data_IF_634275473793
#
_entry.id   IF_634275473793
#
_cell.length_a   1.000
_cell.length_b   1.000
_cell.length_c   1.000
_cell.angle_alpha   90.00
_cell.angle_beta   90.00
_cell.angle_gamma   90.00
#
_symmetry.space_group_name_H-M   'P 1'
#
loop_
_entity.id
_entity.type
_entity.pdbx_description
1 polymer ?
#
# COMPACT_ATOMS: atom_id res chain seq x y z
N UNK A 1 -15.75 -2.22 -10.93
CA UNK A 1 -14.19 -2.09 -10.74
C UNK A 1 -13.76 -1.48 -11.51
N UNK A 2 -13.53 -2.04 -13.20
CA UNK A 2 -12.67 -1.00 -14.45
C UNK A 2 -13.12 0.17 -14.47
N UNK A 3 -14.42 1.08 -14.12
CA UNK A 3 -15.22 2.31 -14.23
C UNK A 3 -13.96 3.00 -13.28
N UNK A 4 -14.25 2.47 -12.46
CA UNK A 4 -13.41 3.13 -10.66
C UNK A 4 -11.90 3.58 -11.19
N UNK A 5 -11.21 2.42 -11.61
CA UNK A 5 -10.03 2.53 -12.15
C UNK A 5 -9.59 3.64 -13.18
N UNK A 6 -10.45 3.74 -14.27
CA UNK A 6 -10.20 4.64 -15.14
C UNK A 6 -10.69 5.83 -14.53
N UNK A 7 -11.76 6.19 -13.77
CA UNK A 7 -12.08 7.18 -13.05
C UNK A 7 -10.57 7.76 -12.15
N UNK A 8 -9.93 7.08 -11.83
CA UNK A 8 -9.15 7.59 -10.72
C UNK A 8 -7.71 7.49 -11.62
N UNK A 9 -7.95 6.90 -12.70
CA UNK A 9 -6.76 6.98 -13.60
C UNK A 9 -6.54 8.33 -14.17
N UNK A 10 -7.97 9.08 -14.32
CA UNK A 10 -8.45 10.03 -15.34
C UNK A 10 -7.71 11.43 -14.14
N UNK A 11 -8.50 11.53 -13.18
CA UNK A 11 -8.25 11.59 -11.66
C UNK A 11 -6.39 12.39 -11.72
N UNK A 12 -5.62 11.16 -11.52
CA UNK A 12 -4.29 11.12 -11.31
C UNK A 12 -3.69 12.10 -12.67
N UNK A 13 -4.57 11.66 -14.32
CA UNK A 13 -3.77 12.00 -15.02
C UNK A 13 -3.96 13.75 -14.99
N UNK A 14 -4.90 13.89 -14.67
CA UNK A 14 -5.25 15.75 -14.64
C UNK A 14 -5.27 16.18 -13.47
N UNK A 15 -4.96 15.81 -12.68
CA UNK A 15 -4.46 16.60 -11.13
C UNK A 15 -3.63 17.33 -11.41
N UNK A 16 -3.34 18.81 -11.60
CA UNK A 16 -2.05 19.57 -11.50
C UNK A 16 -1.25 19.31 -10.67
N UNK A 17 -1.29 18.65 -9.93
CA UNK A 17 0.20 18.57 -8.76
C UNK A 17 0.00 16.91 -8.58
N UNK A 18 -0.11 16.36 -9.93
CA UNK A 18 0.28 15.01 -9.89
C UNK A 18 0.98 15.13 -11.36
N UNK A 19 1.97 15.67 -11.46
CA UNK A 19 3.05 15.52 -12.44
C UNK A 19 3.96 14.64 -12.77
N UNK A 20 3.87 13.88 -14.13
CA UNK A 20 4.82 13.01 -13.90
C UNK A 20 6.58 13.57 -13.71
N UNK A 21 7.39 12.69 -13.46
CA UNK A 21 8.43 13.37 -13.40
C UNK A 21 9.04 13.10 -15.34
N UNK A 22 9.97 13.98 -15.63
CA UNK A 22 10.79 13.29 -16.83
C UNK A 22 12.17 13.35 -16.65
N UNK A 23 12.50 13.03 -15.67
CA UNK A 23 13.97 13.24 -15.37
C UNK A 23 14.30 11.36 -15.37
N UNK A 24 15.32 10.97 -16.07
CA UNK A 24 15.61 9.24 -16.27
C UNK A 24 16.64 8.80 -15.19
N UNK A 25 16.47 9.71 -14.33
CA UNK A 25 17.05 9.09 -13.04
C UNK A 25 16.35 8.77 -12.02
N UNK A 26 14.91 9.52 -12.21
CA UNK A 26 14.10 9.10 -10.77
C UNK A 26 12.90 7.62 -11.73
N UNK A 27 12.66 8.21 -12.98
CA UNK A 27 12.19 7.08 -14.25
C UNK A 27 13.08 5.82 -14.16
N UNK A 28 13.64 5.43 -14.25
CA UNK A 28 14.73 4.00 -14.86
C UNK A 28 14.63 3.02 -13.67
N UNK A 29 15.18 3.74 -12.62
CA UNK A 29 14.87 2.42 -11.27
C UNK A 29 13.88 2.03 -10.93
N UNK A 30 12.69 3.11 -10.98
CA UNK A 30 11.31 2.46 -10.54
C UNK A 30 10.89 1.61 -11.24
N UNK A 31 10.77 1.61 -13.34
CA UNK A 31 10.67 0.85 -13.94
C UNK A 31 11.43 -0.30 -13.68
N UNK A 32 12.74 -0.53 -13.43
CA UNK A 32 13.05 -1.37 -13.29
C UNK A 32 13.24 -2.10 -12.67
N UNK A 33 12.49 -1.69 -11.38
CA UNK A 33 11.93 -2.40 -9.95
C UNK A 33 10.45 -3.08 -10.28
N UNK A 34 9.56 -2.04 -10.85
CA UNK A 34 8.31 -2.65 -11.46
C UNK A 34 8.34 -3.83 -12.05
N UNK A 35 9.49 -3.45 -13.35
CA UNK A 35 9.39 -4.55 -14.30
C UNK A 35 9.15 -6.00 -13.30
N UNK A 36 10.55 -6.20 -12.62
CA UNK A 36 10.83 -7.50 -11.76
C UNK A 36 9.94 -8.10 -11.03
N UNK A 37 9.31 -6.70 -10.01
CA UNK A 37 8.45 -7.44 -9.02
C UNK A 37 7.05 -7.89 -9.65
N UNK A 38 6.55 -6.93 -10.58
CA UNK A 38 5.34 -7.76 -11.91
C UNK A 38 5.83 -9.10 -12.14
N UNK A 39 7.12 -9.60 -12.24
CA UNK A 39 7.15 -10.81 -13.38
C UNK A 39 7.25 -11.56 -11.68
N UNK A 40 7.64 -11.56 -10.43
CA UNK A 40 8.06 -11.89 -9.49
C UNK A 40 5.99 -12.20 -9.36
N UNK A 41 5.17 -11.61 -9.52
CA UNK A 41 3.92 -11.78 -9.13
C UNK A 41 3.01 -12.68 -9.96
N UNK A 42 3.36 -12.47 -11.15
CA UNK A 42 2.79 -13.33 -12.33
C UNK A 42 3.28 -14.88 -11.66
N UNK A 43 4.29 -15.01 -11.07
CA UNK A 43 4.83 -16.10 -10.80
C UNK A 43 3.84 -16.90 -9.24
N UNK A 44 3.21 -15.45 -8.40
CA UNK A 44 2.77 -15.86 -7.43
C UNK A 44 1.90 -16.87 -7.32
N UNK A 45 1.04 -16.89 -5.71
CA UNK A 45 -0.39 -17.22 -5.98
C UNK A 45 -1.49 -16.13 -6.38
N UNK A 46 -0.80 -15.11 -6.85
CA UNK A 46 -2.34 -14.13 -7.60
C UNK A 46 -1.48 -14.03 -8.74
N UNK A 47 -0.73 -15.20 -9.61
CA UNK A 47 -0.35 -15.18 -11.05
C UNK A 47 -1.46 -15.06 -11.98
N UNK A 48 -2.76 -15.39 -12.23
CA UNK A 48 -3.73 -15.22 -12.71
C UNK A 48 -4.32 -14.06 -12.78
N UNK A 49 -4.72 -13.34 -11.95
CA UNK A 49 -4.68 -11.97 -11.99
C UNK A 49 -3.80 -11.19 -12.13
N UNK A 50 -2.38 -11.44 -11.87
CA UNK A 50 -1.41 -10.51 -11.58
C UNK A 50 -1.17 -10.53 -13.77
N UNK A 51 -1.40 -11.46 -14.46
CA UNK A 51 -1.62 -12.08 -15.66
C UNK A 51 -2.73 -11.02 -16.58
N UNK A 52 -3.99 -10.67 -16.05
CA UNK A 52 -5.21 -10.27 -16.80
C UNK A 52 -4.80 -8.52 -16.33
N UNK A 53 -3.90 -7.94 -15.74
CA UNK A 53 -3.33 -6.28 -15.26
C UNK A 53 -2.88 -5.90 -16.31
N UNK A 54 -3.44 -4.99 -16.85
CA UNK A 54 -2.22 -4.27 -17.56
C UNK A 54 -1.42 -3.15 -17.03
N UNK A 55 -0.48 -3.44 -16.58
CA UNK A 55 0.73 -2.95 -15.91
C UNK A 55 1.20 -1.57 -16.42
N UNK A 56 1.00 -0.49 -15.89
CA UNK A 56 1.94 1.24 -16.13
C UNK A 56 2.03 1.72 -14.90
N UNK A 57 3.34 1.85 -15.07
CA UNK A 57 4.09 2.84 -13.86
C UNK A 57 4.28 4.09 -13.81
N UNK A 58 3.98 4.83 -13.26
CA UNK A 58 4.21 6.20 -13.26
C UNK A 58 4.97 6.77 -12.29
N UNK A 59 6.18 7.71 -12.58
CA UNK A 59 6.99 8.61 -10.80
C UNK A 59 5.68 9.76 -11.02
N UNK A 60 5.70 10.00 -10.18
CA UNK A 60 5.28 11.31 -10.04
C UNK A 60 6.37 12.51 -9.42
N UNK A 61 6.32 13.57 -9.97
CA UNK A 61 7.52 14.13 -9.24
C UNK A 61 6.79 15.26 -8.02
N UNK A 62 7.22 14.37 -6.97
CA UNK A 62 6.43 15.67 -5.64
C UNK A 62 7.65 15.33 -4.89
N UNK A 63 8.59 15.91 -4.00
CA UNK A 63 9.44 15.30 -3.15
C UNK A 63 9.01 15.21 -2.12
N UNK A 64 7.61 16.49 -1.41
CA UNK A 64 7.17 16.51 -0.27
C UNK A 64 6.45 15.30 -0.13
N UNK A 65 5.41 14.55 -0.73
CA UNK A 65 4.94 13.66 -0.97
C UNK A 65 5.46 12.27 -0.84
N UNK A 66 5.58 11.48 0.72
CA UNK A 66 6.00 10.00 0.77
C UNK A 66 5.02 9.39 0.60
N UNK A 67 4.70 8.61 -0.76
CA UNK A 67 3.92 8.15 -1.03
C UNK A 67 4.00 6.80 -2.16
N UNK A 68 3.48 5.72 -2.23
CA UNK A 68 3.51 4.99 -3.63
C UNK A 68 2.06 4.54 -3.40
N UNK A 69 1.31 4.33 -4.51
CA UNK A 69 -0.10 2.82 -4.60
C UNK A 69 0.02 2.27 -5.59
N UNK A 70 -0.73 0.93 -5.50
CA UNK A 70 -1.46 0.73 -6.82
C UNK A 70 -2.53 0.71 -7.04
N UNK A 71 -3.47 1.11 -8.15
CA UNK A 71 -4.86 0.53 -8.34
C UNK A 71 -5.14 -0.78 -8.99
N UNK A 72 -6.14 -1.18 -8.38
CA UNK A 72 -6.65 -2.35 -9.39
C UNK A 72 -6.63 -2.09 -11.26
N UNK A 73 -6.37 -2.98 -11.59
CA UNK A 73 -5.92 -3.05 -12.73
C UNK A 73 -4.95 -3.11 -13.75
N UNK A 74 -3.71 -2.52 -12.26
CA UNK A 74 -2.20 -2.41 -12.73
C UNK A 74 -1.76 -1.20 -12.77
N UNK A 75 -2.11 -0.52 -12.24
CA UNK A 75 -1.88 1.46 -12.37
C UNK A 75 -1.05 1.36 -11.00
N UNK A 76 0.37 1.63 -11.68
CA UNK A 76 1.31 2.31 -9.92
C UNK A 76 1.33 2.86 -9.91
N UNK A 77 1.59 4.49 -9.04
CA UNK A 77 2.14 5.50 -8.99
C UNK A 77 2.89 5.64 -7.83
N UNK A 78 4.23 6.22 -8.13
CA UNK A 78 5.49 6.39 -7.17
C UNK A 78 5.56 7.82 -6.89
N UNK A 79 5.58 8.43 -5.50
CA UNK A 79 6.01 9.68 -5.07
C UNK A 79 7.64 9.92 -5.53
N UNK A 80 8.12 10.62 -5.68
CA UNK A 80 9.70 10.63 -5.28
C UNK A 80 10.04 11.29 -4.24
N UNK A 81 9.06 11.61 -3.07
CA UNK A 81 9.41 11.64 -1.80
C UNK A 81 9.61 10.09 -1.17
N UNK A 82 8.83 9.10 -1.47
CA UNK A 82 9.28 7.81 -1.36
C UNK A 82 11.39 7.42 -1.26
N UNK A 83 11.90 8.23 -1.86
CA UNK A 83 13.30 8.22 -2.74
C UNK A 83 14.22 7.83 -1.41
N UNK A 84 13.68 9.25 -0.34
CA UNK A 84 14.95 9.05 0.59
C UNK A 84 14.06 7.66 1.96
N UNK A 85 13.33 7.47 1.90
CA UNK A 85 13.05 6.24 2.57
C UNK A 85 13.50 5.02 2.14
N UNK A 86 13.01 4.88 1.02
CA UNK A 86 13.48 3.51 0.06
C UNK A 86 15.15 3.43 0.49
N UNK A 87 15.46 4.66 -0.63
CA UNK A 87 17.16 4.59 -0.39
C UNK A 87 17.76 3.62 -1.36
N UNK A 88 17.71 2.57 -1.77
CA UNK A 88 17.74 1.89 -2.96
C UNK A 88 16.88 1.05 -3.73
N UNK A 89 17.29 0.56 -4.98
CA UNK A 89 16.57 -0.22 -5.32
C UNK A 89 15.50 -1.50 -4.62
N UNK A 90 16.20 -2.40 -4.02
CA UNK A 90 15.88 -3.26 -2.99
C UNK A 90 14.90 -2.80 -1.67
N UNK A 91 14.93 -1.50 -1.30
CA UNK A 91 14.34 -0.83 -0.63
C UNK A 91 12.84 -0.08 -1.13
N UNK A 92 12.86 -0.38 -2.44
CA UNK A 92 11.75 0.31 -3.17
C UNK A 92 10.88 -0.83 -4.30
N UNK A 93 12.09 -2.09 -4.08
CA UNK A 93 10.83 -3.47 -4.45
C UNK A 93 10.25 -3.58 -3.02
N UNK A 94 10.82 -3.31 -1.99
CA UNK A 94 9.98 -3.78 -0.63
C UNK A 94 8.62 -2.69 -0.85
N UNK A 95 8.05 -1.63 -0.72
CA UNK A 95 7.20 -0.87 -1.44
C UNK A 95 6.88 -1.16 -2.52
N UNK A 96 6.92 -1.42 -3.59
CA UNK A 96 6.32 -1.73 -4.52
C UNK A 96 5.90 -3.51 -4.76
N UNK A 97 6.77 -4.19 -4.21
CA UNK A 97 5.76 -5.90 -3.57
C UNK A 97 4.83 -5.14 -2.59
N UNK A 98 4.54 -4.64 -1.85
CA UNK A 98 3.47 -4.16 -0.73
C UNK A 98 2.32 -3.82 -1.65
N UNK A 99 2.48 -2.86 -2.65
CA UNK A 99 1.22 -1.53 -3.06
C UNK A 99 1.02 -2.67 -4.18
N UNK A 100 2.09 -3.84 -5.04
CA UNK A 100 0.82 -4.68 -5.64
C UNK A 100 0.27 -5.68 -5.19
N UNK A 101 0.53 -6.46 -4.03
CA UNK A 101 -0.42 -7.08 -3.21
C UNK A 101 -1.79 -6.24 -2.88
N UNK A 102 -1.40 -5.83 -2.08
CA UNK A 102 -2.96 -4.71 -2.45
C UNK A 102 -3.98 -4.53 -3.87
N UNK A 103 -3.10 -4.01 -4.88
CA UNK A 103 -3.94 -4.24 -6.34
C UNK A 103 -4.03 -5.43 -6.38
N UNK A 104 -3.52 -6.41 -6.20
CA UNK A 104 -4.13 -7.96 -6.97
C UNK A 104 -4.84 -8.47 -5.28
N UNK A 105 -5.15 -8.62 -4.75
CA UNK A 105 -5.85 -8.72 -3.34
C UNK A 105 -6.81 -8.15 -3.28
N UNK A 106 -6.85 -6.78 -3.74
CA UNK A 106 -8.32 -6.02 -4.03
C UNK A 106 -8.25 -5.43 -2.75
N UNK A 107 -7.64 -5.63 -1.62
CA UNK A 107 -7.97 -4.89 -0.09
C UNK A 107 -8.92 -4.15 -0.58
N UNK A 108 -8.29 -2.86 -1.64
CA UNK A 108 -9.28 -1.26 -1.67
C UNK A 108 -10.72 -1.73 -2.08
N UNK A 109 -10.84 -2.61 -2.55
CA UNK A 109 -12.77 -2.99 -2.81
C UNK A 109 -13.21 -3.23 -2.13
N UNK A 110 -11.84 -4.58 -1.22
CA UNK A 110 -13.21 -5.13 0.41
C UNK A 110 -13.25 -3.94 1.45
N UNK A 111 -12.20 -3.09 1.71
CA UNK A 111 -12.14 -1.82 2.04
C UNK A 111 -13.43 -0.88 1.96
N UNK A 112 -13.99 -1.05 0.65
CA UNK A 112 -14.70 -0.10 0.35
C UNK A 112 -15.96 -0.06 0.83
N UNK A 113 -16.14 -2.14 0.68
CA UNK A 113 -17.37 -3.52 0.62
C UNK A 113 -17.17 -3.03 2.01
N UNK A 114 -16.20 -2.92 2.93
CA UNK A 114 -17.01 -3.14 4.20
C UNK A 114 -17.41 -1.84 5.11
N UNK A 115 -16.59 -0.81 4.41
CA UNK A 115 -16.83 0.78 5.26
C UNK A 115 -18.49 0.73 4.45
N UNK A 116 -19.36 0.54 3.07
CA UNK A 116 -20.40 0.84 3.23
C UNK A 116 -21.21 -0.52 3.99
N UNK A 117 -21.03 -1.70 4.12
CA UNK A 117 -21.39 -2.33 4.63
C UNK A 117 -21.87 -1.95 6.45
N UNK A 118 -20.37 -1.71 7.01
CA UNK A 118 -20.18 -1.05 8.44
C UNK A 118 -21.25 0.03 8.55
N UNK A 119 -21.55 1.21 7.71
CA UNK A 119 -22.09 2.28 7.57
C UNK A 119 -23.84 1.91 7.55
N UNK A 120 -24.17 1.08 6.25
CA UNK A 120 -25.60 0.88 6.16
C UNK A 120 -26.09 0.15 7.66
N UNK A 121 -25.43 -0.79 8.55
CA UNK A 121 -25.70 -1.42 9.44
C UNK A 121 -26.16 -0.43 10.43
N UNK A 122 -24.74 0.50 10.71
CA UNK A 122 -25.28 1.63 11.92
C UNK A 122 -27.00 2.44 11.66
N UNK A 123 -26.82 2.53 10.01
CA UNK A 123 -27.70 3.43 10.05
C UNK A 123 -29.03 2.47 10.42
N UNK A 124 -29.07 1.36 9.93
CA UNK A 124 -30.37 0.65 10.43
C UNK A 124 -30.48 0.06 12.01
N UNK A 125 -29.48 0.26 12.54
CA UNK A 125 -29.12 0.16 14.46
C UNK A 125 -29.81 1.60 14.64
N UNK A 126 -29.71 2.39 14.06
CA UNK A 126 -29.86 3.59 14.49
C UNK A 126 -31.11 3.81 14.76
N UNK A 127 -31.86 3.86 13.34
CA UNK A 127 -33.55 3.53 12.88
C UNK A 127 -34.20 2.82 13.79
N UNK A 128 -33.50 1.65 14.18
CA UNK A 128 -34.17 0.14 15.00
C UNK A 128 -34.28 0.59 16.38
N UNK A 129 -33.07 1.44 16.68
CA UNK A 129 -33.45 2.02 18.14
C UNK A 129 -33.75 3.70 18.53
N UNK A 130 -34.77 3.77 17.64
CA UNK A 130 -35.43 5.24 17.65
C UNK A 130 -34.45 6.31 17.49
N UNK A 131 -32.96 6.53 17.47
CA UNK A 131 -32.23 7.21 17.36
C UNK A 131 -32.61 8.27 16.48
N UNK A 132 -32.96 7.90 15.57
CA UNK A 132 -33.15 8.63 14.01
C UNK A 132 -34.32 9.87 14.47
N UNK A 133 -35.17 9.91 15.63
CA UNK A 133 -36.49 10.57 16.11
C UNK A 133 -36.02 11.15 17.56
N UNK A 134 -34.93 11.20 17.74
CA UNK A 134 -34.25 11.35 19.20
C UNK A 134 -33.64 13.00 19.14
N UNK A 135 -33.71 13.40 20.09
CA UNK A 135 -33.33 14.94 20.85
C UNK A 135 -31.87 14.84 19.36
N UNK A 136 -31.36 15.88 18.24
CA UNK A 136 -30.09 15.56 17.61
C UNK A 136 -28.99 15.88 18.49
N UNK A 137 -28.85 16.19 19.56
CA UNK A 137 -27.90 15.75 20.18
C UNK A 137 -27.22 14.12 20.87
N UNK A 138 -28.15 13.61 21.34
CA UNK A 138 -28.50 12.45 21.77
C UNK A 138 -28.19 11.55 20.59
N UNK A 139 -29.00 11.79 19.24
CA UNK A 139 -28.87 10.92 18.18
C UNK A 139 -27.53 11.05 17.76
N UNK A 140 -26.59 12.35 17.87
CA UNK A 140 -25.36 12.09 17.26
C UNK A 140 -24.68 11.43 18.25
N UNK A 141 -24.76 11.71 19.51
CA UNK A 141 -24.03 11.00 20.65
C UNK A 141 -23.57 9.35 20.34
N UNK A 142 -24.90 9.15 20.20
CA UNK A 142 -25.04 7.46 19.93
C UNK A 142 -24.49 6.96 18.76
N UNK A 143 -24.84 7.56 17.83
CA UNK A 143 -24.62 7.24 16.54
C UNK A 143 -22.39 7.62 16.21
N UNK A 144 -21.80 8.32 16.89
CA UNK A 144 -20.65 8.39 16.97
C UNK A 144 -19.90 7.22 18.12
N UNK A 145 -21.13 6.83 19.18
CA UNK A 145 -20.08 5.63 19.98
C UNK A 145 -20.50 4.30 19.14
N UNK A 146 -21.43 4.24 18.25
CA UNK A 146 -21.51 2.73 17.54
C UNK A 146 -20.55 3.00 16.57
N UNK A 147 -20.57 3.81 15.98
CA UNK A 147 -19.48 3.97 14.78
C UNK A 147 -18.08 3.97 14.75
N UNK A 148 -17.43 4.72 16.40
CA UNK A 148 -16.50 3.93 16.80
C UNK A 148 -16.48 2.60 17.24
N UNK A 149 -17.25 2.24 17.77
CA UNK A 149 -17.30 0.46 18.25
C UNK A 149 -17.02 -0.31 16.65
N UNK A 150 -17.56 0.39 15.70
CA UNK A 150 -17.27 -0.57 14.50
C UNK A 150 -16.22 -0.38 13.64
N UNK A 151 -15.64 0.71 14.06
CA UNK A 151 -14.04 1.16 13.22
C UNK A 151 -13.04 0.46 14.36
N UNK A 152 -13.04 0.44 15.45
CA UNK A 152 -12.37 -0.78 16.75
C UNK A 152 -12.54 -1.90 16.37
N UNK A 153 -13.67 -2.07 16.36
CA UNK A 153 -13.87 -3.82 16.80
C UNK A 153 -14.00 -4.80 14.82
N UNK A 154 -14.12 -3.73 14.20
CA UNK A 154 -14.60 -4.37 12.83
C UNK A 154 -13.72 -4.02 11.64
N UNK A 155 -13.39 -2.32 11.88
CA UNK A 155 -12.88 -2.67 10.33
C UNK A 155 -10.96 -2.23 10.88
N UNK A 156 -10.74 -1.98 11.89
CA UNK A 156 -9.25 -1.68 12.20
C UNK A 156 -8.78 -3.37 12.17
N UNK A 157 -9.22 -4.28 12.67
CA UNK A 157 -9.05 -5.86 12.24
C UNK A 157 -8.71 -6.29 10.89
N UNK A 158 -9.90 -5.66 10.22
CA UNK A 158 -9.24 -6.40 8.49
C UNK A 158 -8.33 -4.94 8.27
N UNK A 159 -8.04 -4.07 8.50
CA UNK A 159 -6.80 -3.23 7.74
C UNK A 159 -5.70 -3.93 8.02
N UNK A 160 -5.45 -4.42 9.53
CA UNK A 160 -4.22 -5.08 9.99
C UNK A 160 -3.77 -6.44 9.07
N UNK A 161 -4.96 -7.36 9.32
CA UNK A 161 -5.08 -8.23 8.60
C UNK A 161 -4.20 -7.90 6.66
N UNK A 162 -4.98 -6.95 6.15
CA UNK A 162 -4.57 -6.59 4.75
C UNK A 162 -2.62 -6.08 4.71
N UNK A 163 -2.89 -5.43 5.63
CA UNK A 163 -1.61 -4.91 5.88
C UNK A 163 -0.48 -6.00 6.13
N UNK A 164 -0.77 -6.98 6.91
CA UNK A 164 0.23 -8.18 7.00
C UNK A 164 0.25 -9.22 6.00
N UNK A 165 -1.03 -9.01 5.48
CA UNK A 165 -0.89 -10.12 3.63
C UNK A 165 -0.05 -9.11 2.66
N UNK A 166 -0.35 -7.78 2.72
CA UNK A 166 0.71 -7.27 1.70
C UNK A 166 2.26 -7.09 2.12
N UNK A 167 2.56 -7.40 3.42
CA UNK A 167 3.61 -7.33 3.84
C UNK A 167 4.39 -8.51 3.50
N UNK A 168 4.00 -9.93 4.30
CA UNK A 168 3.95 -10.53 3.76
C UNK A 168 4.39 -11.61 2.41
N UNK A 169 3.04 -11.41 1.09
CA UNK A 169 3.25 -11.64 -0.03
C UNK A 169 4.35 -10.69 -0.67
N UNK A 170 4.55 -9.70 -0.03
CA UNK A 170 5.12 -8.59 -0.77
C UNK A 170 6.64 -8.70 -0.82
N UNK A 171 7.25 -9.11 0.51
CA UNK A 171 8.13 -9.75 1.07
C UNK A 171 9.22 -10.92 -0.13
N UNK A 172 7.88 -11.64 0.00
CA UNK A 172 8.39 -12.89 -1.06
C UNK A 172 8.62 -12.61 -2.50
N UNK A 173 7.75 -11.56 -2.88
CA UNK A 173 7.82 -11.10 -4.42
C UNK A 173 8.96 -10.23 -4.83
N UNK A 174 9.45 -9.22 -3.50
CA UNK A 174 10.76 -8.88 -3.23
C UNK A 174 11.76 -9.79 -3.92
N UNK A 175 11.94 -11.02 -2.73
CA UNK A 175 13.08 -11.91 -2.94
C UNK A 175 12.75 -12.52 -4.75
N UNK A 176 11.50 -12.95 -4.59
CA UNK A 176 11.40 -13.47 -6.46
C UNK A 176 11.68 -13.12 -7.11
N UNK A 177 11.93 -11.54 -7.20
CA UNK A 177 12.59 -10.47 -8.28
C UNK A 177 13.86 -10.66 -8.18
N UNK A 178 14.45 -10.95 -7.02
CA UNK A 178 15.70 -11.05 -6.75
C UNK A 178 16.51 -9.69 -6.08
N UNK A 179 15.41 -8.67 -5.17
CA UNK A 179 15.96 -7.96 -4.22
C UNK A 179 16.30 -8.90 -2.81
N UNK A 180 17.28 -8.16 -2.13
CA UNK A 180 17.34 -8.53 -0.26
C UNK A 180 15.46 -8.24 0.61
N UNK A 181 14.99 -9.57 0.19
CA UNK A 181 14.13 -9.06 1.55
C UNK A 181 14.37 -8.74 2.98
N UNK A 182 15.44 -8.64 3.54
CA UNK A 182 15.75 -7.60 4.54
C UNK A 182 15.92 -6.22 4.64
N UNK A 183 15.74 -5.43 2.59
CA UNK A 183 15.21 -4.45 3.15
C UNK A 183 13.85 -3.97 3.43
N UNK A 184 13.01 -4.86 3.41
CA UNK A 184 11.71 -4.62 3.97
C UNK A 184 11.76 -4.27 5.34
N UNK A 185 12.37 -4.74 6.27
CA UNK A 185 12.92 -4.70 7.22
C UNK A 185 13.36 -3.20 8.09
N UNK A 186 14.29 -2.59 7.21
CA UNK A 186 14.55 -1.99 6.97
C UNK A 186 14.04 -0.33 6.95
N UNK A 187 13.53 -0.61 5.35
CA UNK A 187 12.10 0.24 5.44
C UNK A 187 11.42 0.51 6.17
N UNK A 188 11.15 -0.49 7.01
CA UNK A 188 9.52 -0.29 7.87
C UNK A 188 10.28 0.67 9.39
N UNK A 189 11.58 -0.09 9.84
CA UNK A 189 12.56 0.53 10.61
C UNK A 189 12.03 2.27 10.37
N UNK A 190 12.82 2.52 9.02
CA UNK A 190 13.26 4.24 8.84
C UNK A 190 11.62 4.76 8.46
N UNK A 191 10.59 4.12 8.67
CA UNK A 191 9.25 4.94 8.76
C UNK A 191 9.00 4.59 9.75
N UNK A 192 8.99 4.02 10.68
CA UNK A 192 8.59 4.35 12.30
C UNK A 192 9.45 5.40 12.86
N UNK A 193 10.90 5.79 12.18
CA UNK A 193 11.83 6.64 13.35
C UNK A 193 11.13 7.64 12.29
N UNK A 194 10.53 7.99 11.62
CA UNK A 194 10.03 8.91 10.79
C UNK A 194 9.11 9.43 11.37
N UNK A 195 7.96 8.94 11.40
CA UNK A 195 6.80 8.74 12.15
C UNK A 195 6.93 9.25 14.00
N UNK A 196 7.65 9.08 14.21
CA UNK A 196 7.77 10.43 16.04
C UNK A 196 7.87 11.39 15.62
N UNK A 197 8.08 11.92 14.34
CA UNK A 197 7.96 13.12 14.33
C UNK A 197 6.24 13.66 14.27
N UNK A 198 6.57 15.25 13.91
CA UNK A 198 4.92 15.94 14.07
C UNK A 198 4.05 15.71 12.90
N UNK A 199 4.15 15.13 11.91
CA UNK A 199 3.25 14.31 10.68
C UNK A 199 3.79 13.10 10.57
N UNK A 200 2.74 11.96 10.30
CA UNK A 200 2.95 10.92 9.72
C UNK A 200 2.61 11.14 8.48
N UNK A 201 3.94 10.78 7.54
CA UNK A 201 3.96 10.51 6.44
C UNK A 201 2.69 10.02 5.47
N UNK A 202 1.81 10.43 3.84
CA UNK A 202 0.68 10.06 3.63
C UNK A 202 0.74 8.52 3.44
N UNK A 203 1.81 8.05 3.21
CA UNK A 203 1.66 6.24 3.09
C UNK A 203 1.66 5.76 4.64
N UNK A 204 2.14 6.50 6.02
CA UNK A 204 1.98 5.65 7.15
C UNK A 204 -0.05 5.77 7.72
N UNK A 205 -0.32 6.75 6.52
CA UNK A 205 -1.94 7.33 7.11
C UNK A 205 -2.59 6.00 6.27
N UNK A 206 -2.05 5.85 5.10
CA UNK A 206 -2.55 4.62 4.53
C UNK A 206 -2.37 3.11 5.04
N UNK A 207 -1.17 2.94 5.46
CA UNK A 207 -0.47 1.41 5.68
C UNK A 207 -0.31 2.11 7.34
N UNK A 208 -0.97 1.75 8.17
CA UNK A 208 -0.62 2.34 9.30
C UNK A 208 0.46 0.87 9.74
N UNK A 209 1.38 1.33 10.73
CA UNK A 209 1.86 0.46 11.39
C UNK A 209 1.62 -0.38 12.70
N UNK A 210 1.71 -1.46 13.10
CA UNK A 210 1.38 -2.20 13.85
C UNK A 210 2.55 -3.04 14.66
N UNK A 211 2.49 -2.94 16.00
CA UNK A 211 3.68 -2.96 16.68
C UNK A 211 4.46 -4.50 16.32
N UNK A 212 3.77 -5.46 15.82
CA UNK A 212 4.30 -6.83 15.10
C UNK A 212 5.17 -6.77 14.16
N UNK A 213 4.60 -5.85 13.24
CA UNK A 213 5.30 -5.31 11.76
C UNK A 213 6.40 -6.06 11.39
N UNK A 214 7.52 -5.60 12.13
CA UNK A 214 8.87 -5.79 12.26
C UNK A 214 9.41 -7.36 12.65
N UNK A 215 8.73 -7.73 13.76
CA UNK A 215 8.87 -9.19 14.52
C UNK A 215 8.24 -10.03 13.22
N UNK A 216 7.08 -9.60 12.24
CA UNK A 216 6.94 -10.68 11.23
C UNK A 216 7.57 -10.44 10.29
N UNK A 217 7.71 -9.68 10.34
CA UNK A 217 8.67 -9.70 8.83
C UNK A 217 10.32 -10.56 9.01
N UNK A 218 10.90 -10.76 10.45
CA UNK A 218 11.57 -10.96 10.48
C UNK A 218 11.75 -12.65 10.60
N UNK A 219 10.83 -13.23 11.38
CA UNK A 219 9.99 -14.28 11.24
C UNK A 219 9.69 -15.36 9.79
N UNK A 220 9.46 -14.06 8.57
CA UNK A 220 9.50 -14.41 7.77
C UNK A 220 10.51 -14.71 6.40
N UNK A 221 11.70 -14.37 6.78
CA UNK A 221 12.78 -14.17 6.30
C UNK A 221 12.91 -15.90 6.29
N UNK A 222 12.60 -16.30 7.08
CA UNK A 222 12.94 -17.97 7.00
C UNK A 222 12.46 -18.45 5.73
N UNK A 223 11.44 -18.23 5.25
CA UNK A 223 11.02 -18.02 4.24
C UNK A 223 11.25 -17.45 2.48
N UNK A 224 11.68 -15.90 2.85
CA UNK A 224 12.18 -15.17 1.83
C UNK A 224 13.70 -15.25 1.48
N UNK A 225 14.36 -15.92 2.18
CA UNK A 225 15.89 -15.55 2.23
C UNK A 225 15.93 -17.13 0.99
N UNK A 226 15.40 -18.10 1.61
CA UNK A 226 15.85 -19.25 0.18
C UNK A 226 15.86 -19.20 -1.06
N UNK A 227 14.38 -18.30 -1.16
CA UNK A 227 13.90 -17.65 -2.31
C UNK A 227 14.92 -16.66 -3.25
N UNK A 228 14.79 -15.68 -2.56
CA UNK A 228 16.01 -14.59 -3.00
C UNK A 228 17.28 -15.42 -3.16
N UNK A 229 18.03 -16.26 -2.25
CA UNK A 229 19.46 -17.37 -2.48
C UNK A 229 19.37 -17.61 -3.68
N UNK A 230 17.90 -17.84 -4.01
CA UNK A 230 17.64 -19.26 -5.70
C UNK A 230 17.54 -18.51 -6.63
N UNK A 231 17.67 -16.93 -6.54
CA UNK A 231 17.21 -16.14 -7.91
C UNK A 231 18.96 -15.46 -8.29
N UNK A 232 18.95 -14.93 -9.66
CA UNK A 232 20.12 -13.80 -9.88
C UNK A 232 19.75 -12.61 -8.82
N UNK A 233 20.78 -12.39 -8.48
CA UNK A 233 20.64 -11.03 -7.87
C UNK A 233 20.29 -9.68 -8.81
N UNK A 234 19.10 -8.73 -8.34
CA UNK A 234 19.26 -7.95 -8.97
C UNK A 234 19.37 -6.90 -9.05
N UNK A 235 20.36 -5.92 -9.93
CA UNK A 235 20.85 -4.56 -9.45
C UNK A 235 20.13 -4.04 -8.53
N UNK A 236 20.96 -3.24 -7.54
CA UNK A 236 20.90 -2.48 -6.36
C UNK A 236 21.15 -1.20 -6.18
N UNK A 237 21.11 -0.23 -7.03
CA UNK A 237 21.37 0.90 -7.10
C UNK A 237 20.72 2.12 -6.11
N UNK A 238 21.53 2.81 -5.64
CA UNK A 238 20.99 3.69 -4.84
C UNK A 238 19.98 4.82 -5.77
N UNK A 239 19.06 5.18 -4.91
CA UNK A 239 18.13 5.91 -5.73
C UNK A 239 18.41 7.98 -5.61
N UNK A 240 18.04 8.50 -6.56
CA UNK A 240 18.43 9.75 -6.63
C UNK A 240 18.21 10.75 -5.44
N UNK A 241 19.28 11.69 -4.75
CA UNK A 241 18.31 12.22 -3.81
C UNK A 241 18.04 13.22 -4.10
N UNK A 242 16.89 13.58 -3.87
CA UNK A 242 16.01 14.80 -3.83
C UNK A 242 16.50 16.49 -3.85
N UNK A 243 15.88 17.03 -4.75
CA UNK A 243 16.42 18.47 -5.11
C UNK A 243 15.84 19.29 -4.37
#
# INVERSE_FOLDING_TARGET
MAVLAVLLQAEVKNDPKMKPSTDPREIDPVKRVAARVIEAAKRSKYSEMANQFEWEVTVIKDDKTMNAFALPGGKIAVYTGIFPVARTEAGLAAVMGHEVVHALARHGGERMSQNTLAQTTLQAIGIALGVSGANPVVSQGAMAALGVGAQVGVLLPFSRKHESEADYVGVLLAADAGYDPRESIQLWTRMGELSGGKSASEFMSTHPSHETRIEQLEEWMAEAMPIYQSKPPAPNHELPALR
#
